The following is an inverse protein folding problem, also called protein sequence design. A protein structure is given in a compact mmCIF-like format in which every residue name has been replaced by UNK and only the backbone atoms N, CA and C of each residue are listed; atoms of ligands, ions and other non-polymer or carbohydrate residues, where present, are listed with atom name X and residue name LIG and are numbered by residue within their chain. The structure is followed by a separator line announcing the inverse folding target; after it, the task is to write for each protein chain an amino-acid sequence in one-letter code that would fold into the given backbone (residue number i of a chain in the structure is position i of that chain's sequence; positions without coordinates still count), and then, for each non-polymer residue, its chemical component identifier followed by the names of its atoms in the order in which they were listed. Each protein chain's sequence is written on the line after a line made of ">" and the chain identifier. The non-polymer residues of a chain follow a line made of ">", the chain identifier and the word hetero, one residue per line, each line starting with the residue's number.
data_IF_854713332609
#
_entry.id   IF_854713332609
#
_cell.length_a   1.000
_cell.length_b   1.000
_cell.length_c   1.000
_cell.angle_alpha   90.00
_cell.angle_beta   90.00
_cell.angle_gamma   90.00
#
_symmetry.space_group_name_H-M   'P 1'
#
loop_
_entity.id
_entity.type
_entity.pdbx_description
1 polymer ?
#
# COMPACT_ATOMS: atom_id res chain seq x y z
N UNK A 1 -61.83 -39.82 38.40
CA UNK A 1 -61.08 -40.05 39.30
C UNK A 1 -59.72 -39.49 38.40
N UNK A 2 -58.99 -38.41 38.95
CA UNK A 2 -57.59 -37.88 38.44
C UNK A 2 -56.46 -39.64 38.61
N UNK A 3 -55.81 -38.32 37.56
CA UNK A 3 -54.63 -37.33 37.81
C UNK A 3 -54.10 -36.41 36.75
N UNK A 4 -54.07 -35.00 37.20
CA UNK A 4 -53.35 -34.22 36.11
C UNK A 4 -51.82 -34.39 37.09
N UNK A 5 -50.51 -34.25 36.19
CA UNK A 5 -49.70 -34.20 36.08
C UNK A 5 -48.96 -33.07 35.31
N UNK A 6 -48.14 -31.95 36.28
CA UNK A 6 -47.70 -31.41 36.29
C UNK A 6 -46.11 -31.36 35.41
N UNK A 7 -45.73 -30.44 34.77
CA UNK A 7 -44.63 -30.22 33.71
C UNK A 7 -43.39 -29.61 34.49
N UNK A 8 -43.01 -30.19 35.52
CA UNK A 8 -42.08 -29.75 36.46
C UNK A 8 -40.72 -28.57 35.53
N UNK A 9 -40.29 -27.49 34.97
CA UNK A 9 -39.30 -27.14 34.49
C UNK A 9 -38.23 -26.67 35.58
N UNK A 10 -37.17 -28.29 35.39
CA UNK A 10 -35.91 -28.28 36.28
C UNK A 10 -35.02 -26.97 35.28
N UNK A 11 -34.70 -26.16 36.00
CA UNK A 11 -33.26 -25.38 35.68
C UNK A 11 -32.29 -26.36 35.98
N UNK A 12 -31.63 -26.47 35.08
CA UNK A 12 -30.18 -27.29 35.82
C UNK A 12 -29.01 -26.22 35.25
N UNK A 13 -28.36 -25.64 35.99
CA UNK A 13 -27.36 -24.95 36.06
C UNK A 13 -26.25 -25.66 36.32
N UNK A 14 -25.33 -26.14 34.99
CA UNK A 14 -24.53 -26.93 34.72
C UNK A 14 -23.28 -25.99 34.75
N UNK A 15 -22.39 -25.86 35.65
CA UNK A 15 -21.31 -25.88 35.85
C UNK A 15 -19.99 -25.43 34.59
N UNK A 16 -19.40 -24.07 34.73
CA UNK A 16 -18.00 -23.82 34.30
C UNK A 16 -17.05 -25.72 34.04
N UNK A 17 -16.76 -25.33 32.65
CA UNK A 17 -15.76 -26.15 32.20
C UNK A 17 -14.79 -25.28 31.90
N UNK A 18 -13.60 -24.81 32.44
CA UNK A 18 -12.20 -24.10 31.54
C UNK A 18 -11.74 -24.62 31.25
N UNK A 19 -12.27 -25.59 29.90
CA UNK A 19 -11.62 -25.79 28.93
C UNK A 19 -11.83 -25.63 27.57
N UNK A 20 -11.85 -24.12 27.57
CA UNK A 20 -12.01 -23.04 26.62
C UNK A 20 -10.20 -22.24 26.55
N UNK A 21 -9.34 -22.52 26.34
CA UNK A 21 -8.09 -22.20 26.58
C UNK A 21 -8.14 -21.24 25.33
N UNK A 22 -7.87 -20.44 24.83
CA UNK A 22 -7.27 -19.32 24.15
C UNK A 22 -7.46 -19.76 22.73
N UNK A 23 -8.47 -19.04 21.73
CA UNK A 23 -8.32 -19.12 20.34
C UNK A 23 -8.55 -17.65 19.80
N UNK A 24 -8.02 -17.05 20.74
CA UNK A 24 -8.30 -15.63 21.18
C UNK A 24 -6.81 -14.65 20.88
N UNK A 25 -5.98 -15.65 19.82
CA UNK A 25 -4.56 -15.02 19.98
C UNK A 25 -3.65 -15.07 18.09
N UNK A 26 -4.10 -15.06 16.61
CA UNK A 26 -3.63 -14.83 15.87
C UNK A 26 -3.84 -13.53 15.13
N UNK A 27 -2.79 -13.14 15.38
CA UNK A 27 -2.36 -12.12 14.47
C UNK A 27 -3.39 -10.59 15.10
N UNK A 28 -3.39 -9.98 16.11
CA UNK A 28 -3.33 -8.68 16.28
C UNK A 28 -2.17 -7.88 15.40
N UNK A 29 -1.89 -7.44 14.22
CA UNK A 29 -1.17 -6.51 13.85
C UNK A 29 -0.60 -5.23 14.66
N UNK A 30 0.57 -6.02 15.13
CA UNK A 30 1.38 -4.61 16.48
C UNK A 30 1.97 -3.84 15.94
N UNK A 31 1.52 -2.90 16.09
CA UNK A 31 2.06 -1.44 15.68
C UNK A 31 3.32 -1.45 16.33
N UNK A 32 4.11 -0.31 15.48
CA UNK A 32 5.44 0.16 16.11
C UNK A 32 5.39 0.20 17.40
N UNK A 33 6.23 0.22 18.58
CA UNK A 33 5.64 0.45 20.15
C UNK A 33 6.09 2.22 20.53
N UNK A 34 7.00 2.72 19.36
CA UNK A 34 7.21 3.89 19.73
C UNK A 34 7.57 4.55 17.84
N UNK A 35 6.35 4.91 17.64
CA UNK A 35 6.32 5.95 16.48
C UNK A 35 7.04 6.86 15.98
N UNK A 36 7.40 7.63 16.87
CA UNK A 36 8.10 8.58 16.74
C UNK A 36 9.56 8.52 16.56
N UNK A 37 9.89 7.26 16.91
CA UNK A 37 11.55 6.58 16.87
C UNK A 37 11.91 6.16 15.11
N UNK A 38 10.44 6.03 14.75
CA UNK A 38 10.22 5.47 13.45
C UNK A 38 10.62 7.28 12.50
N UNK A 39 10.13 7.51 12.67
CA UNK A 39 10.06 9.36 12.10
C UNK A 39 11.51 9.80 12.29
N UNK A 40 11.90 10.28 13.35
CA UNK A 40 13.62 10.08 13.65
C UNK A 40 14.39 9.06 12.86
N UNK A 41 14.25 8.27 12.45
CA UNK A 41 15.01 7.26 12.07
C UNK A 41 14.93 7.54 10.51
N UNK A 42 13.91 7.92 9.74
CA UNK A 42 13.54 8.36 8.71
C UNK A 42 14.05 9.58 8.21
N UNK A 43 14.59 10.86 9.33
CA UNK A 43 14.63 12.48 8.99
C UNK A 43 16.50 11.65 9.10
N UNK A 44 17.19 11.05 10.31
CA UNK A 44 18.43 10.33 10.10
C UNK A 44 18.95 10.00 8.97
N UNK A 45 18.26 9.45 8.05
CA UNK A 45 18.69 8.49 7.12
C UNK A 45 18.62 10.00 5.77
N UNK A 46 17.84 10.70 5.81
CA UNK A 46 17.42 12.14 4.75
C UNK A 46 18.68 12.49 4.96
N UNK A 47 18.86 12.73 6.44
CA UNK A 47 20.51 13.60 6.77
C UNK A 47 21.45 13.34 6.09
N UNK A 48 21.59 11.73 6.73
CA UNK A 48 23.01 10.88 5.90
C UNK A 48 22.76 10.76 4.25
N UNK A 49 22.38 10.75 3.51
CA UNK A 49 21.83 10.45 2.37
C UNK A 49 22.21 12.14 1.87
N UNK A 50 21.84 13.83 2.01
CA UNK A 50 21.72 14.79 1.62
C UNK A 50 23.61 14.85 1.88
N UNK A 51 23.54 14.64 3.55
CA UNK A 51 25.25 15.14 3.84
C UNK A 51 26.11 14.27 2.52
N UNK A 52 26.04 12.81 2.35
CA UNK A 52 26.49 12.56 1.32
C UNK A 52 26.81 13.45 -0.01
N UNK A 53 25.84 13.43 -0.85
CA UNK A 53 25.43 14.00 -1.57
C UNK A 53 26.23 15.84 -1.62
N UNK A 54 25.97 15.60 -0.69
CA UNK A 54 26.80 18.00 -0.78
C UNK A 54 28.39 17.69 -0.53
N UNK A 55 28.58 16.28 0.18
CA UNK A 55 30.50 16.54 0.23
C UNK A 55 30.62 15.84 -1.24
N UNK A 56 29.84 15.18 -1.95
CA UNK A 56 30.97 14.44 -3.20
C UNK A 56 30.81 15.50 -4.30
N UNK A 57 29.76 16.72 -4.39
CA UNK A 57 29.81 17.94 -5.33
C UNK A 57 30.34 18.81 -4.43
N UNK A 58 31.59 18.90 -3.62
CA UNK A 58 32.72 19.35 -3.27
C UNK A 58 33.81 18.93 -3.85
N UNK A 59 33.44 17.90 -3.85
CA UNK A 59 35.35 16.77 -3.95
C UNK A 59 35.44 16.79 -5.52
N UNK A 60 34.09 16.94 -6.25
CA UNK A 60 34.14 16.26 -7.92
C UNK A 60 34.24 17.59 -8.56
N UNK A 61 35.46 17.32 -9.18
CA UNK A 61 35.42 18.22 -10.82
C UNK A 61 35.46 17.87 -12.09
N UNK A 62 34.84 16.49 -11.81
CA UNK A 62 34.18 15.55 -13.08
C UNK A 62 33.07 14.74 -12.51
N UNK A 63 32.34 14.44 -14.23
CA UNK A 63 30.99 13.57 -14.13
C UNK A 63 30.47 12.15 -13.95
N UNK A 64 31.69 12.13 -12.44
CA UNK A 64 31.14 10.78 -11.62
C UNK A 64 30.36 10.49 -10.92
N UNK A 65 30.28 11.65 -9.94
CA UNK A 65 29.46 12.14 -8.92
C UNK A 65 27.53 12.11 -9.04
N UNK A 66 27.14 11.46 -9.96
CA UNK A 66 26.20 11.81 -10.69
C UNK A 66 25.00 11.54 -9.53
N UNK A 67 24.81 10.13 -9.30
CA UNK A 67 23.82 9.10 -9.00
C UNK A 67 23.45 9.38 -7.52
N UNK A 68 23.95 10.15 -6.72
CA UNK A 68 23.65 10.76 -5.18
C UNK A 68 22.18 11.53 -5.10
N UNK A 69 21.09 11.25 -4.86
CA UNK A 69 19.87 11.96 -5.00
C UNK A 69 19.72 12.79 -3.66
N UNK A 70 20.13 12.52 -2.99
CA UNK A 70 19.48 13.05 -1.35
C UNK A 70 17.90 12.54 -1.02
N UNK A 71 18.23 11.10 -1.88
CA UNK A 71 16.58 10.69 -0.91
C UNK A 71 17.55 9.01 -0.91
N UNK A 72 17.15 8.42 0.48
CA UNK A 72 17.89 7.68 0.77
C UNK A 72 17.31 6.10 -0.03
N UNK A 73 16.05 6.64 -0.07
CA UNK A 73 15.62 5.24 -0.43
C UNK A 73 16.14 4.71 -2.05
N UNK A 74 16.33 5.95 -3.06
CA UNK A 74 16.42 5.77 -4.22
C UNK A 74 18.19 5.80 -4.32
N UNK A 75 19.12 6.02 -3.51
CA UNK A 75 20.34 5.96 -3.36
C UNK A 75 21.09 4.99 -2.70
N UNK A 76 20.22 3.87 -2.16
CA UNK A 76 20.59 2.47 -1.88
C UNK A 76 20.31 1.35 -2.94
N UNK A 77 19.70 1.81 -3.57
CA UNK A 77 19.32 0.51 -4.57
C UNK A 77 19.86 1.34 -6.72
N UNK A 78 19.49 2.61 -6.79
CA UNK A 78 19.60 3.23 -8.20
C UNK A 78 21.06 3.21 -8.45
N UNK A 79 21.75 4.11 -7.20
CA UNK A 79 23.28 3.77 -8.17
C UNK A 79 24.22 2.39 -7.44
N UNK A 80 23.32 1.44 -7.60
CA UNK A 80 24.24 0.11 -7.57
C UNK A 80 23.26 -0.11 -9.42
N UNK A 81 24.79 0.14 -10.25
CA UNK A 81 24.86 -0.27 -11.79
C UNK A 81 24.18 -1.09 -12.32
N UNK A 82 24.56 -2.42 -10.93
CA UNK A 82 24.05 -4.21 -11.55
C UNK A 82 22.84 -4.30 -10.82
N UNK A 83 22.11 -2.82 -10.41
CA UNK A 83 20.68 -3.24 -10.00
C UNK A 83 19.56 -4.65 -10.76
N UNK A 84 20.24 -4.32 -12.32
CA UNK A 84 18.83 -5.09 -13.22
C UNK A 84 19.83 -6.94 -12.92
N UNK A 85 20.93 -7.41 -12.69
CA UNK A 85 21.24 -8.21 -12.08
C UNK A 85 20.47 -8.47 -10.58
N UNK A 86 20.30 -7.40 -9.65
CA UNK A 86 20.49 -7.66 -8.49
C UNK A 86 18.54 -6.97 -7.99
N UNK A 87 17.89 -7.30 -8.63
CA UNK A 87 16.30 -6.66 -8.72
C UNK A 87 16.20 -6.49 -7.30
N UNK A 88 16.20 -7.99 -6.44
CA UNK A 88 15.95 -8.07 -5.27
C UNK A 88 16.38 -7.04 -3.92
N UNK A 89 17.51 -6.59 -4.56
CA UNK A 89 18.25 -5.70 -3.20
C UNK A 89 16.95 -4.93 -3.41
N UNK A 90 16.40 -3.73 -4.09
CA UNK A 90 15.10 -2.99 -3.89
C UNK A 90 14.71 -2.91 -2.69
N UNK A 91 14.39 -4.53 -2.37
CA UNK A 91 13.65 -5.01 -1.06
C UNK A 91 14.47 -4.35 0.78
N UNK A 92 15.58 -4.38 0.33
CA UNK A 92 16.54 -3.63 1.37
C UNK A 92 16.33 -1.95 1.64
N UNK A 93 15.70 -1.61 0.99
CA UNK A 93 15.88 0.17 0.99
C UNK A 93 14.59 0.50 1.02
N UNK A 94 13.24 -0.15 1.59
CA UNK A 94 12.11 0.93 2.18
C UNK A 94 12.49 1.41 3.82
N UNK A 95 12.23 2.23 3.87
CA UNK A 95 12.53 3.15 5.68
C UNK A 95 10.78 3.60 5.52
N UNK A 96 11.11 3.95 6.73
CA UNK A 96 9.54 4.19 7.61
C UNK A 96 8.72 3.00 8.46
N UNK A 97 7.47 3.19 8.16
CA UNK A 97 6.72 2.01 8.97
C UNK A 97 6.58 0.95 7.92
N UNK A 98 7.20 0.87 6.76
CA UNK A 98 7.04 -0.32 5.51
C UNK A 98 8.10 -0.56 5.36
N UNK A 99 9.22 -0.32 6.13
CA UNK A 99 10.97 -1.17 6.10
C UNK A 99 10.36 -2.35 6.02
N UNK A 100 9.79 -3.36 6.69
CA UNK A 100 9.95 -4.44 7.03
C UNK A 100 9.02 -4.82 5.85
N UNK A 101 8.58 -4.78 4.95
CA UNK A 101 8.08 -4.99 3.39
C UNK A 101 8.99 -5.80 2.88
N UNK A 102 9.19 -7.24 2.61
CA UNK A 102 10.09 -8.03 2.29
C UNK A 102 9.75 -8.27 0.90
N UNK A 103 8.15 -8.47 0.56
CA UNK A 103 7.66 -8.58 -1.30
C UNK A 103 7.77 -9.91 -1.25
N UNK A 104 8.42 -10.14 -2.75
CA UNK A 104 8.58 -11.67 -2.81
C UNK A 104 10.00 -11.89 -2.82
N UNK A 105 10.83 -10.93 -1.90
CA UNK A 105 12.63 -11.24 -2.00
C UNK A 105 12.62 -13.02 -0.87
N UNK A 106 13.61 -13.68 -2.04
CA UNK A 106 14.29 -14.85 -1.87
C UNK A 106 13.14 -15.53 -2.24
N UNK A 107 12.58 -15.44 -3.12
CA UNK A 107 11.13 -16.05 -4.00
C UNK A 107 12.03 -16.24 -5.34
N UNK A 108 11.22 -17.04 -5.93
CA UNK A 108 11.80 -17.20 -7.72
C UNK A 108 11.10 -15.59 -8.01
N UNK A 109 11.68 -15.71 -9.60
CA UNK A 109 10.75 -14.48 -10.46
C UNK A 109 9.77 -15.47 -11.66
N UNK A 110 8.66 -14.65 -11.32
CA UNK A 110 7.95 -14.89 -12.23
C UNK A 110 7.78 -13.56 -13.23
N UNK A 111 7.81 -13.96 -14.69
CA UNK A 111 8.05 -13.38 -15.68
C UNK A 111 6.19 -13.30 -16.22
N UNK A 112 5.76 -11.90 -16.22
CA UNK A 112 4.27 -12.23 -16.85
C UNK A 112 4.41 -11.61 -18.29
N UNK A 113 4.12 -12.91 -19.16
CA UNK A 113 3.99 -13.09 -20.40
C UNK A 113 3.15 -12.70 -21.46
N UNK A 114 1.78 -12.36 -20.52
CA UNK A 114 0.35 -12.66 -20.96
C UNK A 114 -0.51 -11.52 -20.01
N UNK A 115 -0.51 -10.33 -20.79
CA UNK A 115 -1.38 -9.07 -20.67
C UNK A 115 -2.77 -9.38 -20.20
N UNK A 116 -3.39 -10.06 -20.76
CA UNK A 116 -4.90 -10.57 -20.48
C UNK A 116 -5.16 -11.02 -19.39
N UNK A 117 -6.84 -10.62 -18.85
CA UNK A 117 -7.38 -10.64 -17.39
C UNK A 117 -8.83 -11.29 -18.05
N UNK A 118 -9.27 -12.57 -18.88
CA UNK A 118 -10.19 -12.46 -19.25
C UNK A 118 -11.22 -13.32 -18.36
N UNK A 119 -10.49 -13.91 -17.26
CA UNK A 119 -10.97 -14.88 -16.56
C UNK A 119 -10.49 -14.64 -15.03
N UNK A 120 -11.19 -14.21 -13.87
CA UNK A 120 -11.33 -13.70 -12.56
C UNK A 120 -10.83 -15.22 -12.17
N UNK A 121 -11.45 -16.02 -12.66
CA UNK A 121 -11.78 -17.67 -11.76
C UNK A 121 -10.69 -18.68 -11.83
N UNK A 122 -10.33 -18.50 -13.54
CA UNK A 122 -9.03 -19.39 -13.78
C UNK A 122 -8.21 -18.52 -14.96
N UNK A 123 -7.66 -17.85 -14.13
CA UNK A 123 -6.35 -17.34 -14.58
C UNK A 123 -5.10 -17.97 -15.24
N UNK A 124 -4.66 -17.87 -16.52
CA UNK A 124 -3.79 -18.73 -16.88
C UNK A 124 -2.08 -18.66 -16.36
N UNK A 125 -1.06 -19.39 -16.49
CA UNK A 125 0.38 -19.11 -16.56
C UNK A 125 0.59 -17.87 -17.30
N UNK A 126 1.22 -17.37 -16.94
CA UNK A 126 1.98 -16.01 -18.03
C UNK A 126 1.34 -15.09 -17.53
N UNK A 127 0.18 -14.98 -17.15
CA UNK A 127 -0.69 -13.51 -16.26
C UNK A 127 -0.29 -13.15 -15.16
N UNK A 128 -0.58 -12.27 -14.71
CA UNK A 128 -0.40 -11.05 -13.61
C UNK A 128 -1.20 -11.89 -12.56
N UNK A 129 -2.72 -11.88 -12.76
CA UNK A 129 -3.64 -12.69 -12.13
C UNK A 129 -3.21 -14.10 -11.39
N UNK A 130 -1.85 -14.96 -12.42
CA UNK A 130 -2.10 -16.07 -11.87
C UNK A 130 -0.68 -15.81 -11.12
N UNK A 131 0.17 -14.70 -11.20
CA UNK A 131 1.13 -14.69 -10.47
C UNK A 131 0.75 -14.21 -8.93
N UNK A 132 0.55 -13.04 -8.34
CA UNK A 132 -0.38 -12.65 -7.67
C UNK A 132 -1.17 -13.80 -6.38
N UNK A 133 -1.57 -14.46 -7.41
CA UNK A 133 -2.49 -15.12 -5.77
C UNK A 133 -1.39 -16.93 -5.88
N UNK A 134 0.03 -16.47 -6.42
CA UNK A 134 0.92 -17.86 -5.69
C UNK A 134 0.54 -18.11 -4.39
N UNK A 135 0.87 -19.17 -3.39
CA UNK A 135 1.20 -18.96 -2.50
C UNK A 135 2.87 -18.64 -1.83
N UNK A 136 3.89 -18.95 -2.89
CA UNK A 136 5.07 -19.16 -2.20
C UNK A 136 5.49 -17.57 -2.65
N UNK A 137 6.44 -17.04 -2.28
CA UNK A 137 7.25 -15.38 -2.55
C UNK A 137 7.08 -15.57 -3.93
N UNK A 138 7.03 -14.49 -4.40
CA UNK A 138 7.39 -14.21 -5.88
C UNK A 138 7.57 -12.82 -6.51
N UNK A 139 8.50 -12.51 -7.17
CA UNK A 139 9.20 -11.41 -7.67
C UNK A 139 8.71 -11.22 -9.20
N UNK A 140 7.68 -10.39 -9.12
CA UNK A 140 6.81 -10.49 -10.49
C UNK A 140 7.71 -9.17 -11.27
N UNK A 141 8.04 -9.72 -12.73
CA UNK A 141 8.57 -8.35 -13.30
C UNK A 141 8.21 -8.82 -15.03
N UNK A 142 8.30 -8.26 -15.70
CA UNK A 142 7.74 -7.69 -17.07
C UNK A 142 8.93 -7.72 -18.30
N UNK A 143 9.59 -8.73 -18.94
CA UNK A 143 9.98 -8.47 -19.88
C UNK A 143 9.94 -7.12 -21.32
N UNK A 144 8.83 -6.92 -21.20
CA UNK A 144 8.24 -5.13 -22.34
C UNK A 144 7.05 -4.58 -21.75
N UNK A 145 6.65 -3.54 -21.84
CA UNK A 145 5.50 -2.57 -22.46
C UNK A 145 4.24 -3.66 -21.81
N UNK A 146 3.69 -3.43 -21.40
CA UNK A 146 2.50 -3.88 -20.96
C UNK A 146 0.97 -3.04 -20.51
N UNK A 147 0.01 -3.08 -21.03
CA UNK A 147 -1.22 -2.63 -20.70
C UNK A 147 -2.36 -3.74 -20.32
N UNK A 148 -2.27 -3.88 -18.54
CA UNK A 148 -3.06 -5.04 -18.40
C UNK A 148 -4.02 -4.13 -17.62
N UNK A 149 -5.44 -4.52 -18.61
CA UNK A 149 -6.94 -4.38 -18.47
C UNK A 149 -7.52 -5.62 -17.77
N UNK A 150 -7.44 -5.21 -16.14
CA UNK A 150 -8.41 -5.96 -15.28
C UNK A 150 -10.04 -6.35 -15.74
N UNK A 151 -10.16 -7.33 -15.07
CA UNK A 151 -11.69 -7.51 -15.68
C UNK A 151 -12.35 -7.43 -14.41
N UNK A 152 -11.57 -7.45 -13.16
CA UNK A 152 -11.97 -7.61 -11.99
C UNK A 152 -11.14 -7.19 -11.01
N UNK A 153 -11.39 -7.00 -9.91
CA UNK A 153 -10.11 -6.83 -8.53
C UNK A 153 -9.24 -7.67 -8.67
N UNK A 154 -7.62 -7.46 -8.47
CA UNK A 154 -7.12 -8.43 -8.81
C UNK A 154 -6.20 -8.61 -6.96
N UNK A 155 -6.65 -9.33 -6.83
CA UNK A 155 -6.55 -9.82 -5.29
C UNK A 155 -5.24 -10.67 -5.11
N UNK A 156 -4.46 -9.51 -4.11
CA UNK A 156 -3.39 -10.33 -3.78
C UNK A 156 -2.93 -11.62 -2.93
N UNK A 157 -2.39 -12.47 -2.60
CA UNK A 157 -1.68 -13.34 -1.56
C UNK A 157 -0.34 -12.45 -1.29
N UNK A 158 0.24 -12.92 0.33
CA UNK A 158 1.67 -12.54 0.76
C UNK A 158 2.49 -12.79 -0.42
N UNK A 159 3.69 -11.97 0.45
CA UNK A 159 5.11 -12.12 -0.20
C UNK A 159 4.97 -12.05 -1.48
N UNK A 160 4.37 -10.79 -2.24
CA UNK A 160 4.39 -10.60 -3.68
C UNK A 160 5.47 -9.41 -3.83
N UNK A 161 6.08 -9.24 -4.98
CA UNK A 161 7.05 -7.89 -5.16
C UNK A 161 6.01 -7.85 -6.91
N UNK A 162 5.63 -6.67 -6.80
CA UNK A 162 5.52 -6.11 -8.61
C UNK A 162 6.39 -5.40 -8.82
N UNK A 163 7.52 -5.45 -9.78
CA UNK A 163 8.49 -4.83 -10.62
C UNK A 163 8.40 -4.65 -11.47
N UNK A 164 7.87 -3.65 -12.47
CA UNK A 164 7.88 -2.69 -12.98
C UNK A 164 9.42 -2.16 -13.86
N UNK A 165 10.27 -2.46 -13.15
CA UNK A 165 11.59 -1.40 -13.95
C UNK A 165 12.18 -2.21 -15.01
N UNK A 166 12.13 -1.50 -16.26
CA UNK A 166 12.45 -2.00 -17.56
C UNK A 166 11.58 -1.95 -18.57
N UNK A 167 10.27 -1.84 -17.91
CA UNK A 167 8.99 -2.16 -19.02
C UNK A 167 8.26 -0.58 -18.55
N UNK A 168 7.22 -0.44 -19.66
CA UNK A 168 6.68 0.71 -19.26
C UNK A 168 4.64 -0.08 -18.93
N UNK A 169 4.76 -0.51 -17.82
CA UNK A 169 3.14 -1.85 -17.13
C UNK A 169 1.95 -0.92 -16.58
N UNK A 170 1.19 -0.61 -17.18
CA UNK A 170 0.53 -0.27 -17.22
C UNK A 170 -1.19 -0.96 -16.36
N UNK A 171 -1.64 -0.64 -15.23
CA UNK A 171 -2.48 -1.62 -14.74
C UNK A 171 -3.74 -0.44 -14.91
N UNK A 172 -5.47 -0.63 -14.90
CA UNK A 172 -6.11 -0.42 -15.52
C UNK A 172 -7.28 -1.19 -15.18
N UNK A 173 -9.11 -0.87 -15.43
CA UNK A 173 -10.23 -0.94 -15.95
C UNK A 173 -10.64 -1.97 -14.10
N UNK A 174 -11.36 -2.96 -14.13
CA UNK A 174 -12.36 -3.52 -12.97
C UNK A 174 -11.60 -3.65 -11.82
N UNK A 175 -11.87 -2.58 -10.34
CA UNK A 175 -11.37 -2.96 -8.96
C UNK A 175 -9.66 -2.93 -8.90
N UNK A 176 -9.09 -3.02 -9.85
CA UNK A 176 -7.36 -2.67 -9.70
C UNK A 176 -7.16 -3.62 -8.23
N UNK A 177 -6.25 -3.15 -7.74
CA UNK A 177 -5.31 -4.01 -7.20
C UNK A 177 -5.93 -3.72 -5.47
N UNK A 178 -6.31 -5.09 -5.05
CA UNK A 178 -6.67 -5.68 -3.59
C UNK A 178 -5.99 -6.16 -2.94
N UNK A 179 -5.05 -5.48 -2.12
CA UNK A 179 -4.38 -6.17 -0.33
C UNK A 179 -5.45 -6.56 0.26
N UNK A 180 -6.27 -7.76 0.35
CA UNK A 180 -7.08 -7.67 2.04
C UNK A 180 -6.41 -8.88 2.78
N UNK A 181 -6.21 -8.59 3.72
CA UNK A 181 -5.73 -9.55 5.01
C UNK A 181 -4.51 -9.85 4.48
N UNK A 182 -3.37 -9.32 4.07
CA UNK A 182 -2.38 -10.12 3.51
C UNK A 182 -1.02 -9.12 3.98
N UNK A 183 0.13 -10.15 4.18
CA UNK A 183 1.36 -9.16 4.45
C UNK A 183 2.77 -9.03 3.54
N UNK A 184 3.66 -8.19 3.70
CA UNK A 184 4.94 -8.38 2.82
C UNK A 184 4.57 -8.04 1.38
N UNK A 185 3.97 -7.04 0.71
CA UNK A 185 3.90 -6.26 -0.45
C UNK A 185 4.57 -5.75 -1.28
N UNK A 186 5.75 -5.33 -2.05
CA UNK A 186 6.15 -4.75 -2.68
C UNK A 186 5.11 -3.96 -3.85
N UNK A 187 4.73 -2.79 -4.45
CA UNK A 187 4.03 -2.37 -5.43
C UNK A 187 5.35 -1.58 -5.95
N UNK A 188 6.14 -1.30 -7.31
CA UNK A 188 7.28 -0.86 -7.33
C UNK A 188 7.06 -0.47 -8.64
N UNK A 189 7.17 0.74 -9.01
CA UNK A 189 7.48 1.04 -10.67
C UNK A 189 6.41 0.90 -11.71
N UNK A 190 4.69 1.19 -11.33
CA UNK A 190 3.97 0.60 -12.06
C UNK A 190 2.62 1.92 -12.14
N UNK A 191 2.23 2.10 -13.70
CA UNK A 191 1.45 2.85 -13.71
C UNK A 191 0.44 2.38 -13.33
N UNK A 192 -0.52 3.30 -12.56
CA UNK A 192 -2.40 2.39 -12.17
C UNK A 192 -3.37 3.81 -12.22
N UNK A 193 -4.23 3.58 -13.09
CA UNK A 193 -4.76 4.65 -13.36
C UNK A 193 -6.27 4.08 -14.11
N UNK A 194 -7.71 4.76 -14.82
CA UNK A 194 -8.48 4.44 -15.23
C UNK A 194 -9.28 2.85 -14.28
N UNK A 195 -9.22 3.11 -13.23
CA UNK A 195 -9.33 2.09 -11.85
C UNK A 195 -11.66 2.16 -11.98
N UNK A 196 -11.94 1.20 -12.50
CA UNK A 196 -13.50 1.49 -12.17
C UNK A 196 -13.94 0.37 -11.06
N UNK A 197 -15.30 0.39 -11.09
CA UNK A 197 -16.03 -0.33 -10.20
C UNK A 197 -15.96 -1.56 -10.63
N UNK A 198 -15.98 -2.95 -10.28
CA UNK A 198 -16.11 -4.50 -10.94
C UNK A 198 -17.03 -4.69 -9.86
N UNK A 199 -17.11 -6.00 -9.94
CA UNK A 199 -17.82 -6.85 -8.90
C UNK A 199 -19.12 -7.68 -9.80
N UNK A 200 -19.81 -8.30 -8.72
CA UNK A 200 -21.05 -9.56 -8.57
C UNK A 200 -20.91 -10.12 -9.74
N UNK A 201 -19.42 -10.66 -9.26
CA UNK A 201 -18.51 -12.14 -9.87
C UNK A 201 -17.66 -12.90 -8.83
N UNK A 202 -17.53 -14.05 -9.63
CA UNK A 202 -16.58 -14.78 -8.70
C UNK A 202 -15.13 -14.18 -8.77
N UNK A 203 -14.15 -14.21 -8.22
CA UNK A 203 -13.01 -13.36 -7.97
C UNK A 203 -11.98 -14.33 -7.41
N UNK A 204 -10.98 -15.26 -7.70
CA UNK A 204 -10.28 -16.39 -7.53
C UNK A 204 -8.72 -15.68 -6.17
N UNK A 205 -8.53 -15.37 -5.49
CA UNK A 205 -7.79 -15.10 -4.53
C UNK A 205 -6.42 -15.61 -4.27
N UNK A 206 -6.50 -16.97 -4.05
CA UNK A 206 -5.50 -18.45 -3.86
C UNK A 206 -5.79 -19.81 -5.18
N UNK A 207 -5.00 -20.23 -5.31
CA UNK A 207 -5.34 -21.35 -6.26
C UNK A 207 -6.06 -22.49 -5.95
N UNK A 208 -6.43 -23.05 -4.45
CA UNK A 208 -7.58 -23.54 -4.18
C UNK A 208 -8.69 -22.45 -3.48
N UNK A 209 -8.50 -21.05 -3.69
CA UNK A 209 -10.24 -20.26 -3.19
C UNK A 209 -10.26 -19.53 -4.06
N UNK A 210 -11.72 -19.38 -4.72
CA UNK A 210 -12.55 -17.79 -5.25
C UNK A 210 -13.71 -17.95 -4.92
N UNK A 211 -14.15 -16.36 -4.75
CA UNK A 211 -15.05 -16.07 -3.51
C UNK A 211 -16.01 -15.36 -4.90
N UNK A 212 -17.66 -15.20 -4.33
CA UNK A 212 -18.39 -14.04 -4.81
C UNK A 212 -17.67 -12.51 -4.30
N UNK A 213 -17.78 -11.79 -5.43
CA UNK A 213 -17.49 -9.97 -5.03
C UNK A 213 -18.68 -8.99 -5.03
N UNK A 214 -18.67 -8.77 -4.20
CA UNK A 214 -20.17 -7.45 -4.07
C UNK A 214 -19.47 -6.48 -4.97
N UNK A 215 -19.84 -5.47 -5.69
CA UNK A 215 -19.34 -4.63 -6.44
C UNK A 215 -18.03 -3.35 -6.02
N UNK A 216 -16.85 -3.22 -6.17
CA UNK A 216 -15.86 -2.25 -5.62
C UNK A 216 -15.84 -1.23 -5.25
N UNK A 217 -15.36 -0.13 -5.21
CA UNK A 217 -15.48 1.47 -5.43
C UNK A 217 -14.51 1.72 -6.53
N UNK A 218 -13.51 1.19 -6.74
CA UNK A 218 -12.60 1.32 -7.89
C UNK A 218 -11.70 2.34 -7.49
N UNK A 219 -10.78 2.21 -6.64
CA UNK A 219 -10.12 2.64 -6.21
C UNK A 219 -8.68 1.83 -7.08
N UNK A 220 -7.24 2.97 -7.25
CA UNK A 220 -6.06 2.49 -7.82
C UNK A 220 -5.53 1.02 -6.81
N UNK A 221 -5.06 1.09 -5.24
CA UNK A 221 -4.79 0.41 -4.70
C UNK A 221 -5.81 0.13 -3.22
N UNK A 222 -6.46 -0.74 -2.91
CA UNK A 222 -7.32 -1.12 -1.52
C UNK A 222 -6.48 -2.04 -0.36
N UNK A 223 -6.09 -1.50 0.27
CA UNK A 223 -5.37 -2.21 1.49
C UNK A 223 -6.43 -1.81 2.56
N UNK A 224 -6.78 -3.52 2.83
CA UNK A 224 -7.65 -3.90 3.65
C UNK A 224 -6.65 -4.97 5.20
N UNK A 225 -6.74 -4.13 6.23
CA UNK A 225 -6.52 -5.26 7.62
C UNK A 225 -4.90 -5.88 7.47
N UNK A 226 -4.08 -5.12 6.44
CA UNK A 226 -2.57 -5.57 5.98
C UNK A 226 -1.40 -4.90 6.47
N UNK A 227 -0.42 -5.91 6.82
CA UNK A 227 0.87 -5.56 6.82
C UNK A 227 2.40 -5.23 6.74
N UNK A 228 3.04 -4.62 6.60
CA UNK A 228 4.44 -4.44 5.81
C UNK A 228 4.11 -4.42 4.32
N UNK A 229 3.74 -3.17 4.05
CA UNK A 229 3.29 -2.73 2.39
C UNK A 229 3.96 -1.97 2.27
N UNK A 230 4.99 -1.90 0.77
CA UNK A 230 5.40 -0.79 0.38
C UNK A 230 4.83 -0.33 -0.89
N UNK A 231 4.61 0.99 -1.20
CA UNK A 231 4.30 1.44 -2.50
C UNK A 231 5.41 2.34 -3.25
N UNK A 232 6.05 2.10 -4.10
CA UNK A 232 7.04 3.03 -4.81
C UNK A 232 6.99 3.06 -5.56
N UNK A 233 7.64 4.43 -6.30
CA UNK A 233 8.03 4.51 -7.66
C UNK A 233 6.39 4.55 -8.87
N UNK A 234 5.63 4.43 -7.94
CA UNK A 234 4.29 4.28 -8.80
C UNK A 234 3.62 5.46 -9.14
N UNK A 235 2.81 5.56 -10.52
CA UNK A 235 2.37 6.57 -11.25
C UNK A 235 0.71 6.60 -10.68
N UNK A 236 -0.31 7.02 -10.35
CA UNK A 236 -1.65 6.89 -9.53
C UNK A 236 -2.38 8.02 -10.45
N UNK A 237 -3.55 7.99 -11.12
CA UNK A 237 -4.55 9.29 -11.57
C UNK A 237 -6.01 8.43 -12.52
N UNK A 238 -6.97 9.06 -12.27
CA UNK A 238 -8.19 8.86 -13.10
C UNK A 238 -9.00 7.31 -12.21
N UNK A 239 -8.93 7.14 -11.04
CA UNK A 239 -9.86 6.02 -10.84
C UNK A 239 -10.51 6.82 -10.28
N UNK A 240 -11.85 5.86 -10.12
CA UNK A 240 -13.75 5.93 -9.62
C UNK A 240 -13.53 6.40 -8.69
N UNK A 241 -12.69 6.01 -7.32
CA UNK A 241 -12.81 6.31 -6.15
C UNK A 241 -11.80 6.55 -5.54
N UNK A 242 -11.10 6.08 -4.67
CA UNK A 242 -9.79 6.74 -4.17
C UNK A 242 -8.35 5.80 -5.34
N UNK A 243 -7.48 6.78 -4.89
CA UNK A 243 -5.84 6.13 -5.77
C UNK A 243 -5.25 5.29 -4.28
N UNK A 244 -5.29 5.58 -3.31
CA UNK A 244 -4.78 4.63 -1.93
C UNK A 244 -5.78 4.61 -1.10
N UNK A 245 -6.25 3.32 -0.68
CA UNK A 245 -7.27 3.67 0.43
C UNK A 245 -6.61 2.45 1.56
N UNK A 246 -6.35 2.97 2.62
CA UNK A 246 -5.86 1.67 3.99
C UNK A 246 -6.53 2.23 4.90
N UNK A 247 -7.17 1.01 5.01
CA UNK A 247 -8.42 1.08 5.90
C UNK A 247 -8.31 -0.71 7.26
N UNK A 248 -9.35 -0.97 7.52
CA UNK A 248 -9.59 -2.23 9.06
C UNK A 248 -8.02 -2.07 9.50
N UNK A 249 -8.20 -1.16 10.43
CA UNK A 249 -6.29 -1.89 11.03
C UNK A 249 -5.17 -2.27 10.50
N UNK A 250 -4.99 -1.73 8.53
CA UNK A 250 -4.10 -1.61 8.28
C UNK A 250 -2.60 -1.09 8.38
N UNK A 251 -1.13 -1.76 8.94
CA UNK A 251 -0.47 -0.80 9.44
C UNK A 251 0.65 -1.37 8.69
N UNK A 252 2.23 -0.46 8.87
CA UNK A 252 3.88 -0.60 8.79
C UNK A 252 3.29 -0.58 6.95
N UNK A 253 3.18 0.80 6.92
CA UNK A 253 2.84 0.73 5.46
C UNK A 253 4.05 2.04 5.16
N UNK A 254 4.86 1.63 3.73
CA UNK A 254 5.38 2.90 3.20
C UNK A 254 4.64 3.36 2.43
N UNK A 255 4.62 4.68 1.77
CA UNK A 255 4.17 5.03 0.28
C UNK A 255 5.10 6.53 0.05
N UNK A 256 5.91 5.81 -0.90
CA UNK A 256 7.24 6.59 -1.16
C UNK A 256 7.67 6.89 -3.08
N UNK A 257 8.32 8.31 -3.27
CA UNK A 257 8.65 8.58 -4.27
C UNK A 257 7.53 8.18 -5.69
N UNK A 258 6.22 8.57 -5.28
CA UNK A 258 5.06 8.16 -6.38
C UNK A 258 4.97 9.38 -6.76
N UNK A 259 4.06 9.60 -8.03
CA UNK A 259 3.46 10.72 -8.42
C UNK A 259 2.20 10.35 -8.74
N UNK A 260 1.13 11.20 -8.30
CA UNK A 260 -0.01 11.11 -7.85
C UNK A 260 -0.79 12.73 -9.38
N UNK A 261 -1.97 12.12 -9.73
CA UNK A 261 -2.07 13.57 -10.71
C UNK A 261 -3.73 13.45 -11.16
N UNK A 262 -4.35 14.25 -11.16
CA UNK A 262 -5.64 14.28 -12.10
C UNK A 262 -6.66 13.79 -10.92
N UNK A 263 -6.88 13.83 -9.91
CA UNK A 263 -7.91 12.70 -9.28
C UNK A 263 -8.46 13.80 -7.61
N UNK A 264 -9.28 13.71 -7.50
CA UNK A 264 -10.33 13.86 -6.28
C UNK A 264 -9.74 13.69 -4.98
N UNK A 265 -10.15 12.08 -4.97
CA UNK A 265 -10.37 11.79 -3.71
C UNK A 265 -8.50 10.85 -3.19
N UNK A 266 -7.68 11.44 -3.33
CA UNK A 266 -5.89 11.16 -3.62
C UNK A 266 -5.95 9.59 -2.88
N UNK A 267 -6.05 10.01 -1.19
CA UNK A 267 -5.51 9.16 -0.26
C UNK A 267 -6.07 9.03 0.83
N UNK A 268 -6.71 7.82 0.98
CA UNK A 268 -7.79 8.17 2.41
C UNK A 268 -6.94 6.69 3.32
N UNK A 269 -6.49 7.30 4.58
CA UNK A 269 -6.32 6.31 5.80
C UNK A 269 -6.91 6.42 6.93
N UNK A 270 -7.96 5.11 6.78
CA UNK A 270 -9.08 5.21 8.06
C UNK A 270 -10.23 5.45 7.56
N UNK A 271 -11.25 4.43 7.69
CA UNK A 271 -12.54 4.75 7.28
C UNK A 271 -13.74 5.45 7.67
N UNK A 272 -13.71 5.20 8.70
CA UNK A 272 -14.40 5.75 9.81
C UNK A 272 -13.85 6.28 11.35
N UNK A 273 -14.36 7.33 11.57
CA UNK A 273 -13.95 7.75 12.91
C UNK A 273 -14.12 6.98 13.87
N UNK A 274 -15.56 6.03 14.00
CA UNK A 274 -15.47 5.02 14.84
C UNK A 274 -14.69 3.97 14.89
N UNK A 275 -14.22 3.75 14.09
CA UNK A 275 -13.40 2.47 13.77
C UNK A 275 -12.38 2.11 15.03
N UNK A 276 -11.85 2.06 16.03
CA UNK A 276 -11.02 1.80 16.85
C UNK A 276 -10.01 0.92 16.40
N UNK A 277 -9.97 0.10 15.67
CA UNK A 277 -8.71 -0.69 15.50
C UNK A 277 -7.59 -0.20 14.22
N UNK A 278 -8.18 1.11 13.67
CA UNK A 278 -7.45 2.36 13.11
C UNK A 278 -6.21 2.85 13.98
N UNK A 279 -6.61 2.64 15.05
CA UNK A 279 -5.90 3.52 16.13
C UNK A 279 -4.33 2.60 16.19
N UNK A 280 -4.38 1.85 15.59
CA UNK A 280 -2.39 1.08 15.65
C UNK A 280 -2.39 1.36 14.03
N UNK A 281 -3.00 2.00 13.00
CA UNK A 281 -2.01 2.73 11.62
C UNK A 281 -1.19 3.08 11.67
N UNK A 282 -0.49 2.77 11.33
CA UNK A 282 1.11 3.92 10.77
C UNK A 282 1.55 3.73 9.39
N UNK A 283 1.28 4.84 8.64
CA UNK A 283 1.82 5.16 7.52
C UNK A 283 3.17 6.15 7.36
N UNK A 284 4.06 6.01 6.49
CA UNK A 284 4.92 7.14 6.40
C UNK A 284 4.52 7.24 4.58
N UNK A 285 4.77 8.46 4.52
CA UNK A 285 4.02 9.43 3.41
C UNK A 285 5.28 9.91 2.72
N UNK A 286 6.59 9.69 2.26
CA UNK A 286 7.98 10.30 2.01
C UNK A 286 8.07 10.61 0.25
N UNK A 287 8.74 11.59 0.16
CA UNK A 287 9.30 11.64 -0.92
C UNK A 287 8.48 11.64 -2.79
N UNK A 288 7.04 11.75 -2.21
CA UNK A 288 6.47 11.64 -3.34
C UNK A 288 6.04 12.91 -3.95
N UNK A 289 5.35 13.22 -5.20
CA UNK A 289 4.75 14.61 -5.81
C UNK A 289 3.85 14.46 -6.07
N UNK A 290 3.08 15.02 -5.38
CA UNK A 290 1.56 15.80 -5.45
C UNK A 290 1.39 16.82 -6.56
N UNK A 291 1.22 15.86 -7.80
CA UNK A 291 1.34 16.92 -9.04
C UNK A 291 -0.01 17.50 -9.38
N UNK A 292 -0.11 17.73 -10.82
CA UNK A 292 -1.27 18.41 -11.39
C UNK A 292 -2.96 18.13 -11.18
N UNK A 293 -4.01 18.87 -11.07
CA UNK A 293 -5.71 18.48 -11.52
C UNK A 293 -5.46 17.04 -10.02
N UNK A 294 -4.88 17.42 -8.91
CA UNK A 294 -5.23 17.34 -7.20
C UNK A 294 -6.58 18.17 -7.06
N UNK A 295 -7.86 17.03 -6.08
CA UNK A 295 -8.65 18.28 -5.19
C UNK A 295 -8.58 18.09 -3.74
N UNK A 296 -7.62 16.68 -3.37
CA UNK A 296 -7.47 16.65 -1.90
C UNK A 296 -7.09 15.31 -1.07
N UNK A 297 -7.39 15.14 -0.32
CA UNK A 297 -6.41 14.05 0.92
C UNK A 297 -5.64 13.53 -0.11
N UNK A 298 -4.49 14.56 0.48
CA UNK A 298 -2.88 13.96 0.61
C UNK A 298 -2.18 14.12 1.58
N UNK A 299 -2.30 13.32 2.74
CA UNK A 299 -3.48 12.54 2.87
C UNK A 299 -5.00 12.88 3.42
N UNK A 300 -6.01 12.02 3.48
CA UNK A 300 -6.64 12.31 4.94
C UNK A 300 -6.96 11.26 5.53
N UNK A 301 -6.69 11.45 6.80
CA UNK A 301 -6.31 10.10 7.56
C UNK A 301 -7.34 10.11 9.14
N UNK A 302 -7.58 9.43 9.17
CA UNK A 302 -8.23 9.10 10.99
C UNK A 302 -7.62 8.25 11.83
N UNK A 303 -7.41 8.30 13.16
CA UNK A 303 -7.43 7.60 14.24
C UNK A 303 -5.15 7.66 14.09
N UNK A 304 -4.35 6.87 14.02
CA UNK A 304 -3.63 6.21 13.65
C UNK A 304 -2.14 7.10 13.92
N UNK A 305 -1.05 6.64 13.37
CA UNK A 305 0.22 7.98 13.26
C UNK A 305 0.91 7.80 11.98
N UNK A 306 0.87 9.07 11.18
CA UNK A 306 1.11 9.11 9.86
C UNK A 306 2.52 10.49 9.77
N UNK A 307 3.14 9.88 9.44
CA UNK A 307 4.37 10.66 9.03
C UNK A 307 4.35 10.98 7.77
N UNK A 308 4.47 12.41 7.24
CA UNK A 308 4.28 13.00 5.78
C UNK A 308 5.40 13.94 5.88
N UNK A 309 6.59 12.93 4.85
CA UNK A 309 7.90 13.66 5.30
C UNK A 309 8.55 13.87 3.88
N UNK A 310 8.83 15.10 3.18
CA UNK A 310 9.86 15.57 2.51
C UNK A 310 9.07 15.25 1.15
N UNK A 311 7.79 15.02 0.94
CA UNK A 311 6.80 15.04 0.07
C UNK A 311 6.72 16.79 -0.87
N UNK A 312 6.68 16.85 -2.10
CA UNK A 312 6.15 17.96 -3.14
C UNK A 312 4.54 18.29 -3.44
N UNK A 313 4.10 19.31 -2.92
CA UNK A 313 2.67 19.57 -2.82
C UNK A 313 2.89 20.98 -3.72
N UNK A 314 2.17 20.23 -5.30
CA UNK A 314 2.16 21.39 -6.16
C UNK A 314 0.96 22.39 -6.38
N UNK A 315 -0.24 21.34 -6.70
CA UNK A 315 -1.00 21.44 -6.71
C UNK A 315 -2.52 20.72 -5.84
N UNK A 316 -3.88 21.41 -5.02
CA UNK A 316 -4.87 21.28 -4.77
C UNK A 316 -6.10 22.30 -5.47
N UNK A 317 -6.98 21.39 -4.81
CA UNK A 317 -8.57 22.67 -4.94
C UNK A 317 -9.31 23.02 -3.65
N UNK A 318 -8.28 21.82 -2.87
CA UNK A 318 -9.68 21.91 -1.26
C UNK A 318 -8.42 22.14 -0.22
N UNK A 319 -7.89 21.42 -0.20
CA UNK A 319 -6.80 21.22 0.75
C UNK A 319 -5.94 20.08 0.76
N UNK A 320 -4.65 20.09 1.19
CA UNK A 320 -3.31 19.03 1.09
C UNK A 320 -3.45 18.14 2.29
N UNK A 321 -3.40 18.28 3.24
CA UNK A 321 -3.59 17.32 3.98
C UNK A 321 -4.46 17.86 5.43
N UNK A 322 -5.15 16.37 5.59
CA UNK A 322 -6.86 16.25 6.47
C UNK A 322 -6.67 15.06 7.06
N UNK A 323 -7.50 15.61 8.19
CA UNK A 323 -8.29 14.67 8.78
C UNK A 323 -9.61 14.54 9.99
N UNK A 324 -9.62 13.75 10.36
CA UNK A 324 -10.83 13.41 11.40
C UNK A 324 -10.65 11.99 11.88
N UNK A 325 -11.90 12.02 13.04
CA UNK A 325 -11.32 11.06 14.63
C UNK A 325 -10.12 11.11 15.28
N UNK A 326 -9.37 12.03 15.56
CA UNK A 326 -8.11 11.92 16.34
C UNK A 326 -6.98 11.36 15.55
N UNK A 327 -6.10 12.02 14.44
CA UNK A 327 -5.36 11.19 13.71
C UNK A 327 -4.25 12.17 14.51
N UNK A 328 -3.00 10.91 14.44
CA UNK A 328 -1.40 11.89 14.78
C UNK A 328 -1.29 12.04 13.59
N UNK A 329 -0.83 13.40 13.40
CA UNK A 329 0.05 13.62 11.93
C UNK A 329 1.54 14.33 11.93
N UNK A 330 2.30 13.66 11.64
CA UNK A 330 3.69 14.52 11.72
C UNK A 330 4.08 15.13 10.63
N UNK A 331 4.10 16.24 10.29
CA UNK A 331 4.35 16.75 8.83
C UNK A 331 5.75 17.29 8.47
N UNK A 332 6.64 16.98 8.31
CA UNK A 332 7.83 17.29 8.46
C UNK A 332 8.82 17.51 7.03
N UNK A 333 9.58 18.42 6.54
CA UNK A 333 10.29 19.02 5.40
C UNK A 333 9.59 19.04 4.59
N UNK A 334 7.73 19.11 4.13
CA UNK A 334 7.42 19.01 2.86
C UNK A 334 7.30 20.18 2.24
N UNK A 335 7.60 20.43 1.06
CA UNK A 335 7.51 21.70 0.21
C UNK A 335 5.50 21.68 -0.31
N UNK A 336 5.02 23.11 0.07
CA UNK A 336 3.68 23.59 -0.03
C UNK A 336 4.02 24.11 -1.23
N UNK A 337 3.23 24.53 -2.47
CA UNK A 337 3.23 25.45 -3.48
C UNK A 337 1.35 25.96 -3.70
N UNK A 338 1.30 26.68 -2.78
CA UNK A 338 -0.31 26.58 -2.74
C UNK A 338 -0.84 27.78 -3.72
N UNK A 339 -2.61 26.88 -3.80
CA UNK A 339 -3.12 27.58 -4.93
C UNK A 339 -3.32 28.94 -5.03
N UNK A 340 -4.01 29.92 -5.70
CA UNK A 340 -4.15 31.14 -5.82
C UNK A 340 -5.44 31.74 -5.00
N UNK A 341 -6.58 30.54 -4.77
CA UNK A 341 -7.23 30.50 -4.30
C UNK A 341 -7.19 30.77 -2.74
N UNK A 342 -7.48 32.20 -2.12
CA UNK A 342 -7.78 31.98 -0.57
C UNK A 342 -8.29 31.50 0.25
N UNK A 343 -9.52 30.79 -0.17
CA UNK A 343 -9.79 29.60 1.12
C UNK A 343 -9.40 28.21 0.79
N UNK A 344 -8.14 28.09 -0.20
CA UNK A 344 -7.41 26.93 0.19
C UNK A 344 -6.06 27.08 -0.06
N UNK A 345 -5.84 28.02 0.89
CA UNK A 345 -4.60 28.15 1.53
C UNK A 345 -3.69 27.35 2.72
N UNK A 346 -5.02 26.87 3.00
CA UNK A 346 -4.74 25.89 4.02
C UNK A 346 -4.30 24.48 3.98
#
# INVERSE_FOLDING_TARGET
>A
MLPISCIVLTLILSSFSPLGLAMLNRTLLTPHPNPEEVAQEVQRRVNASVSRRQMLQELSQEDESRCLTGNPIDDCWKCDPDWPNNRQRLADCAIGFGQYAMGGKNGEYYVVTDSSDDDAVNPRPGTLRYAVIQPQPLWIVFPSNMLIKLSQELIFNSYKTLDGRGANVHITGGGCITLQYISNVIIHNIHIHHCVQSGNANVRSSPSHFGYRTKSDGDGISIFGSKDIWIDHCSLSHCKDGLIDAVMGSTGITISNNFFSHHNEVMLLGHSDEYLPDSGMQVTIAFNHFGEELVQRMPRCRRGYIHVVNNDFTQWEMYAIGGSGNPTINSQGNRYTAPSNRNAKE
#
